data_IF_627039891956
#
_entry.id   IF_627039891956
#
_cell.length_a   1.000
_cell.length_b   1.000
_cell.length_c   1.000
_cell.angle_alpha   90.00
_cell.angle_beta   90.00
_cell.angle_gamma   90.00
#
_symmetry.space_group_name_H-M   'P 1'
#
loop_
_entity.id
_entity.type
_entity.pdbx_description
1 polymer ?
#
# COMPACT_ATOMS: atom_id res chain seq x y z
N UNK A 1 -14.00 19.96 6.41
CA UNK A 1 -13.39 18.69 7.04
C UNK A 1 -12.45 18.66 7.91
N UNK A 2 -13.00 18.77 9.53
CA UNK A 2 -11.56 17.92 10.54
C UNK A 2 -10.99 17.50 10.34
N UNK A 3 -9.20 17.83 9.91
CA UNK A 3 -8.33 16.41 10.70
C UNK A 3 -8.58 15.72 11.36
N UNK A 4 -7.53 14.40 11.28
CA UNK A 4 -7.28 13.48 11.91
C UNK A 4 -5.73 13.31 12.40
N UNK A 5 -5.43 12.45 13.40
CA UNK A 5 -3.74 11.90 13.50
C UNK A 5 -4.29 10.26 14.04
N UNK A 6 -3.11 9.90 13.27
CA UNK A 6 -2.86 8.31 13.52
C UNK A 6 -1.82 8.54 13.96
N UNK A 7 -1.27 8.56 15.54
CA UNK A 7 0.09 8.56 15.92
C UNK A 7 0.12 10.27 15.73
N UNK A 8 1.92 10.31 15.51
CA UNK A 8 2.32 11.45 15.29
C UNK A 8 1.54 12.08 13.63
N UNK A 9 0.74 11.26 12.39
CA UNK A 9 0.52 11.68 11.52
C UNK A 9 -0.46 12.25 11.25
N UNK A 10 -0.80 13.44 10.92
CA UNK A 10 -1.36 14.56 10.60
C UNK A 10 -2.33 13.82 9.08
N UNK A 11 -3.26 13.34 9.35
CA UNK A 11 -4.64 13.43 7.80
C UNK A 11 -5.66 14.67 7.64
N UNK A 12 -5.00 15.05 6.80
CA UNK A 12 -6.04 16.89 6.45
C UNK A 12 -7.33 16.20 6.23
N UNK A 13 -7.54 15.15 5.22
CA UNK A 13 -8.92 14.53 4.83
C UNK A 13 -9.57 13.38 5.37
N UNK A 14 -10.64 13.36 6.22
CA UNK A 14 -10.81 11.99 7.07
C UNK A 14 -11.45 10.86 6.72
N UNK A 15 -10.64 10.94 5.52
CA UNK A 15 -11.37 9.66 4.33
C UNK A 15 -9.98 8.19 4.60
N UNK A 16 -10.43 7.73 4.42
CA UNK A 16 -9.25 6.32 4.13
C UNK A 16 -9.96 5.38 3.29
N UNK A 17 -8.72 5.43 2.05
CA UNK A 17 -9.29 3.95 0.91
C UNK A 17 -9.51 3.09 1.17
N UNK A 18 -10.19 2.01 1.14
CA UNK A 18 -10.68 0.80 1.42
C UNK A 18 -9.43 0.41 0.54
N UNK A 19 -8.62 -1.06 0.96
CA UNK A 19 -7.99 -1.53 0.15
C UNK A 19 -8.99 -3.03 -0.73
N UNK A 20 -8.67 -2.46 -2.19
CA UNK A 20 -9.50 -3.62 -3.26
C UNK A 20 -8.53 -3.99 -4.00
N UNK A 21 -8.26 -5.44 -3.61
CA UNK A 21 -7.53 -6.64 -4.40
C UNK A 21 -8.48 -7.20 -5.26
N UNK A 22 -7.94 -7.66 -6.85
CA UNK A 22 -6.70 -7.82 -6.71
C UNK A 22 -6.10 -7.11 -7.89
N UNK A 23 -5.12 -6.25 -7.64
CA UNK A 23 -4.69 -5.06 -9.35
C UNK A 23 -5.67 -4.03 -8.93
N UNK A 24 -6.78 -3.73 -8.23
CA UNK A 24 -7.64 -2.56 -8.00
C UNK A 24 -6.79 -1.25 -7.47
N UNK A 25 -6.36 -1.48 -6.02
CA UNK A 25 -5.63 -0.38 -4.89
C UNK A 25 -4.72 -0.73 -4.90
N UNK A 26 -3.79 -0.29 -6.22
CA UNK A 26 -2.47 -0.25 -6.59
C UNK A 26 -1.65 1.88 -6.48
N UNK A 27 -0.68 1.79 -6.43
CA UNK A 27 0.38 3.23 -6.78
C UNK A 27 -0.60 4.40 -7.28
N UNK A 28 -1.42 3.90 -8.24
CA UNK A 28 -2.17 5.10 -9.05
C UNK A 28 -2.94 5.47 -7.93
N UNK A 29 -3.85 4.50 -8.05
CA UNK A 29 -5.10 5.24 -6.95
C UNK A 29 -4.80 5.53 -5.59
N UNK A 30 -4.30 4.96 -5.18
CA UNK A 30 -3.49 5.37 -3.69
C UNK A 30 -2.70 6.62 -3.76
N UNK A 31 -1.77 6.99 -4.83
CA UNK A 31 -1.54 8.36 -4.41
C UNK A 31 -2.01 9.51 -5.90
N UNK A 32 -3.35 9.03 -5.79
CA UNK A 32 -4.58 10.29 -5.72
C UNK A 32 -5.09 10.34 -4.69
N UNK A 33 -5.64 9.12 -4.10
CA UNK A 33 -6.54 9.86 -2.88
C UNK A 33 -4.87 10.65 -1.66
N UNK A 34 -4.16 9.68 -1.68
CA UNK A 34 -3.38 10.81 -0.82
C UNK A 34 -3.03 12.26 -1.05
N UNK A 35 -2.82 12.92 -2.63
CA UNK A 35 -2.49 13.63 -2.71
C UNK A 35 -3.69 14.89 -2.34
N UNK A 36 -4.94 14.17 -2.93
CA UNK A 36 -6.28 15.05 -2.15
C UNK A 36 -6.33 14.90 -0.50
N UNK A 37 -5.34 14.61 0.45
CA UNK A 37 -5.37 15.07 1.92
C UNK A 37 -5.71 13.41 2.55
N UNK A 38 -6.18 12.64 1.77
CA UNK A 38 -6.92 11.00 2.54
C UNK A 38 -5.59 10.51 2.96
N UNK A 39 -6.01 9.07 3.31
CA UNK A 39 -5.23 7.79 3.37
C UNK A 39 -5.38 7.39 2.16
N UNK A 40 -4.35 7.65 0.96
CA UNK A 40 -3.96 6.24 -0.32
C UNK A 40 -3.95 5.35 0.28
N UNK A 41 -4.37 3.97 -0.29
CA UNK A 41 -3.72 2.48 0.22
C UNK A 41 -3.67 1.54 -0.75
N UNK A 42 -2.22 1.14 -0.59
CA UNK A 42 -2.00 -0.26 -1.38
C UNK A 42 -2.57 -1.67 -0.82
N UNK A 43 -3.78 -2.37 -1.70
CA UNK A 43 -3.89 -3.73 -1.47
C UNK A 43 -2.65 -4.91 -2.04
N UNK A 44 -2.16 -5.54 -0.94
CA UNK A 44 -1.39 -6.84 -1.08
C UNK A 44 -2.10 -8.12 -1.31
N UNK A 45 -3.38 -8.25 -1.80
CA UNK A 45 -4.48 -9.77 -2.17
C UNK A 45 -3.63 -9.78 -3.90
N UNK A 46 -2.90 -10.78 -3.82
CA UNK A 46 -2.33 -11.00 -5.24
C UNK A 46 -1.93 -10.43 -6.14
N UNK A 47 -1.36 -9.61 -5.03
CA UNK A 47 -0.55 -8.20 -5.80
C UNK A 47 0.98 -8.77 -7.07
N UNK A 48 1.26 -9.92 -6.58
CA UNK A 48 2.66 -10.59 -7.67
C UNK A 48 1.84 -11.35 -8.60
N UNK A 49 0.55 -11.04 -9.20
CA UNK A 49 -0.27 -11.83 -9.90
C UNK A 49 0.00 -11.00 -10.87
N UNK A 50 -0.14 -9.46 -11.04
CA UNK A 50 -0.92 -7.94 -11.47
C UNK A 50 0.38 -8.02 -12.51
N UNK A 51 1.44 -8.26 -11.92
CA UNK A 51 2.90 -7.84 -12.88
C UNK A 51 3.56 -8.75 -13.53
N UNK A 52 3.79 -8.45 -14.20
CA UNK A 52 5.09 -9.50 -14.86
C UNK A 52 6.46 -9.85 -14.17
N UNK A 53 6.58 -10.40 -12.85
CA UNK A 53 7.62 -10.34 -12.07
C UNK A 53 8.50 -11.53 -12.63
N UNK A 54 9.49 -11.43 -13.39
CA UNK A 54 10.64 -12.47 -13.42
C UNK A 54 10.58 -14.06 -12.73
N UNK A 55 10.36 -13.75 -11.30
CA UNK A 55 10.16 -14.64 -9.92
C UNK A 55 9.31 -15.48 -10.80
N UNK A 56 9.24 -17.07 -10.88
CA UNK A 56 8.03 -18.04 -10.88
C UNK A 56 7.69 -18.29 -9.32
N UNK A 57 8.08 -17.37 -8.21
CA UNK A 57 8.14 -18.19 -7.28
C UNK A 57 6.97 -17.23 -6.05
N UNK A 58 5.71 -17.37 -6.34
CA UNK A 58 4.85 -16.97 -5.60
C UNK A 58 5.30 -15.48 -4.80
N UNK A 59 6.04 -16.21 -3.50
CA UNK A 59 6.16 -15.25 -2.53
C UNK A 59 7.30 -14.55 -2.65
N UNK A 60 8.29 -14.89 -3.54
CA UNK A 60 9.24 -13.72 -3.77
C UNK A 60 8.49 -12.65 -4.95
N UNK A 61 7.57 -12.95 -5.47
CA UNK A 61 6.90 -12.30 -6.81
C UNK A 61 5.45 -11.11 -6.00
N UNK A 62 5.02 -11.80 -4.52
CA UNK A 62 4.30 -10.44 -4.06
C UNK A 62 5.24 -9.61 -3.20
N UNK A 63 6.78 -9.86 -2.61
CA UNK A 63 7.25 -9.25 -1.95
C UNK A 63 7.76 -7.73 -2.54
N UNK A 64 8.83 -8.45 -3.62
CA UNK A 64 8.92 -7.41 -4.81
C UNK A 64 7.58 -6.68 -5.64
N UNK A 65 6.60 -6.96 -5.67
CA UNK A 65 5.11 -6.12 -6.43
C UNK A 65 5.11 -5.33 -5.01
N UNK A 66 5.02 -5.66 -3.83
CA UNK A 66 4.30 -4.52 -2.96
C UNK A 66 5.42 -3.30 -2.67
N UNK A 67 6.63 -3.91 -2.16
CA UNK A 67 7.93 -2.93 -2.56
C UNK A 67 7.76 -1.87 -3.69
N UNK A 68 7.50 -2.79 -4.84
CA UNK A 68 7.82 -2.01 -6.22
C UNK A 68 6.55 -0.76 -6.25
N UNK A 69 5.33 -1.03 -6.02
CA UNK A 69 4.16 -0.39 -5.87
C UNK A 69 4.08 0.49 -5.00
N UNK A 70 4.73 0.71 -3.41
CA UNK A 70 4.73 1.39 -2.70
C UNK A 70 5.64 2.38 -2.71
N UNK A 71 7.17 2.17 -3.73
CA UNK A 71 8.03 3.16 -4.16
C UNK A 71 7.82 4.12 -5.46
N UNK A 72 6.61 3.22 -5.95
CA UNK A 72 6.10 3.80 -7.52
C UNK A 72 4.81 5.42 -6.43
N UNK A 73 3.92 4.94 -6.13
CA UNK A 73 3.51 5.42 -5.25
C UNK A 73 4.18 6.65 -4.34
N UNK A 74 5.61 6.41 -3.99
CA UNK A 74 6.29 7.40 -3.04
C UNK A 74 6.71 8.79 -4.25
N UNK A 75 6.87 8.15 -5.53
CA UNK A 75 7.44 9.30 -6.66
C UNK A 75 6.27 9.88 -7.44
N UNK A 76 4.92 9.40 -6.74
CA UNK A 76 3.64 10.25 -7.40
C UNK A 76 3.32 11.24 -6.13
N UNK A 77 3.03 10.98 -4.87
CA UNK A 77 2.41 11.53 -3.98
C UNK A 77 3.64 12.12 -2.65
N UNK A 78 3.64 12.85 -2.04
CA UNK A 78 4.00 12.89 -0.48
C UNK A 78 2.80 12.85 0.49
N UNK A 79 1.59 12.75 0.33
CA UNK A 79 0.97 12.22 1.07
C UNK A 79 0.77 10.92 1.64
N UNK A 80 -0.30 10.97 2.58
CA UNK A 80 -0.32 9.31 3.79
C UNK A 80 -0.81 8.61 2.27
N UNK A 81 0.27 7.71 2.97
CA UNK A 81 0.18 5.97 2.73
C UNK A 81 -0.27 5.16 2.93
N UNK A 82 -1.01 4.26 2.79
CA UNK A 82 -1.12 3.28 3.76
C UNK A 82 -1.01 1.61 2.77
N UNK A 83 -1.10 0.70 3.71
CA UNK A 83 -0.96 -0.71 3.29
C UNK A 83 -2.17 -1.83 3.64
N UNK A 84 -2.74 -2.44 3.05
CA UNK A 84 -4.13 -3.51 3.07
C UNK A 84 -3.30 -4.89 3.21
N UNK A 85 -3.11 -5.41 4.33
CA UNK A 85 -2.31 -6.68 4.29
C UNK A 85 -3.74 -7.69 4.92
N UNK A 86 -4.52 -8.85 4.78
CA UNK A 86 -4.97 -9.64 5.10
C UNK A 86 -4.08 -10.53 5.68
N UNK A 87 -4.53 -10.54 7.15
CA UNK A 87 -3.89 -11.37 8.46
C UNK A 87 -3.86 -13.28 8.06
N UNK A 88 -4.94 -13.24 7.17
CA UNK A 88 -5.10 -14.82 7.23
C UNK A 88 -4.43 -15.43 5.81
N UNK A 89 -3.83 -14.71 4.95
CA UNK A 89 -2.99 -15.79 3.75
C UNK A 89 -1.86 -15.81 4.66
N UNK A 90 -0.81 -16.84 4.00
CA UNK A 90 0.84 -17.18 4.27
C UNK A 90 1.33 -16.11 4.27
N UNK A 91 1.40 -15.13 3.03
CA UNK A 91 2.69 -14.51 2.98
C UNK A 91 2.75 -13.15 3.93
N UNK A 92 1.36 -12.95 5.13
CA UNK A 92 1.44 -11.99 6.10
C UNK A 92 2.66 -11.36 6.61
N UNK A 93 3.10 -11.92 7.20
CA UNK A 93 4.43 -11.82 7.73
C UNK A 93 5.35 -10.95 6.53
N UNK A 94 5.57 -11.83 6.09
CA UNK A 94 6.44 -10.91 4.62
C UNK A 94 5.87 -9.52 3.71
N UNK A 95 4.60 -9.83 3.77
CA UNK A 95 4.32 -8.28 3.22
C UNK A 95 4.19 -7.11 4.60
N UNK A 96 3.86 -7.71 5.72
CA UNK A 96 4.38 -6.59 7.03
C UNK A 96 5.52 -6.19 6.67
N UNK A 97 6.27 -7.03 6.97
CA UNK A 97 8.08 -6.36 7.02
C UNK A 97 8.44 -6.01 5.90
N UNK A 98 7.97 -6.29 4.90
CA UNK A 98 8.20 -5.26 3.35
C UNK A 98 7.88 -4.04 3.45
N UNK A 99 6.69 -3.83 3.83
CA UNK A 99 5.80 -2.52 3.87
C UNK A 99 6.73 -1.48 4.90
N UNK A 100 6.78 -2.23 5.99
CA UNK A 100 8.27 -1.65 7.15
C UNK A 100 9.11 -0.81 6.31
N UNK A 101 9.71 -2.22 5.74
CA UNK A 101 11.04 -1.73 5.12
C UNK A 101 11.04 -0.80 4.19
N UNK A 102 9.96 -0.32 3.37
CA UNK A 102 9.70 0.73 2.53
C UNK A 102 9.16 1.59 3.14
N UNK A 103 8.87 1.73 4.28
CA UNK A 103 8.67 2.94 5.75
C UNK A 103 7.21 3.70 4.72
N UNK A 104 6.64 2.58 4.91
CA UNK A 104 4.64 3.22 4.55
C UNK A 104 4.35 3.40 5.76
N UNK A 105 3.45 5.19 5.95
CA UNK A 105 3.18 4.90 7.48
C UNK A 105 1.95 4.74 7.92
N UNK A 106 1.21 3.58 6.85
CA UNK A 106 0.41 3.17 7.95
C UNK A 106 -0.12 1.18 7.42
N UNK A 107 -0.20 0.23 8.05
CA UNK A 107 -1.10 -0.64 8.23
C UNK A 107 -2.12 -1.06 8.90
#
# INVERSE_FOLDING_TARGET
>A
MKSFNIGDLKIPVPIIQGGMGIGVSLSRLASAVANMGGIGVISTVGIGLVEDHPNTNYRASNIDAVREEIRKARKLTFGPLGVNIMTVLSNFSDMVKTSIEEKIDVI
#
